data_IF_378483597807
#
_entry.id   IF_378483597807
#
_cell.length_a   1.000
_cell.length_b   1.000
_cell.length_c   1.000
_cell.angle_alpha   90.00
_cell.angle_beta   90.00
_cell.angle_gamma   90.00
#
_symmetry.space_group_name_H-M   'P 1'
#
loop_
_entity.id
_entity.type
_entity.pdbx_description
1 polymer ?
#
# COMPACT_ATOMS: atom_id res chain seq x y z
N UNK A 1 15.45 4.48 -5.55
CA UNK A 1 16.49 2.86 -5.73
C UNK A 1 15.89 3.05 -3.76
N UNK A 2 14.42 1.86 -3.74
CA UNK A 2 14.28 1.38 -2.42
C UNK A 2 14.35 -0.19 -2.28
N UNK A 3 14.64 -0.93 -3.19
CA UNK A 3 14.82 -2.09 -2.85
C UNK A 3 16.70 -2.51 -2.73
N UNK A 4 17.26 -1.81 -2.09
CA UNK A 4 18.56 -1.57 -2.05
C UNK A 4 18.88 -1.62 -0.58
N UNK A 5 19.75 -2.52 0.26
CA UNK A 5 19.95 -2.68 1.55
C UNK A 5 20.24 -1.29 2.51
N UNK A 6 19.57 -1.70 3.90
CA UNK A 6 20.05 -0.18 4.85
C UNK A 6 18.29 0.86 4.16
N UNK A 7 17.46 0.50 2.82
CA UNK A 7 16.37 1.48 2.97
C UNK A 7 15.47 1.45 3.42
N UNK A 8 14.45 2.41 4.00
CA UNK A 8 12.90 2.21 4.83
C UNK A 8 12.32 2.57 4.40
N UNK A 9 11.12 1.46 4.30
CA UNK A 9 9.97 1.59 4.03
C UNK A 9 8.74 2.08 4.96
N UNK A 10 7.33 2.95 5.44
CA UNK A 10 6.94 2.67 6.28
C UNK A 10 5.68 1.19 5.64
N UNK A 11 5.52 0.38 7.03
CA UNK A 11 4.95 -0.45 7.13
C UNK A 11 3.26 0.14 6.97
N UNK A 12 2.05 -1.35 6.20
CA UNK A 12 0.75 -0.72 6.11
C UNK A 12 0.56 -0.50 7.04
N UNK A 13 -0.69 0.35 7.55
CA UNK A 13 -1.58 1.05 8.06
C UNK A 13 -0.66 2.05 9.47
N UNK A 14 0.59 1.98 9.32
CA UNK A 14 1.60 2.84 9.81
C UNK A 14 1.23 4.52 9.60
N UNK A 15 1.15 5.20 10.73
CA UNK A 15 0.85 7.06 10.55
C UNK A 15 2.36 7.57 10.42
N UNK A 16 1.96 8.47 9.56
CA UNK A 16 2.90 9.56 9.15
C UNK A 16 3.22 10.85 10.04
N UNK A 17 4.64 11.15 10.15
CA UNK A 17 4.70 12.21 10.79
C UNK A 17 4.27 13.60 10.27
N UNK A 18 3.06 14.05 9.85
CA UNK A 18 2.65 14.70 8.69
C UNK A 18 1.47 15.31 9.16
N UNK A 19 1.03 17.35 8.91
CA UNK A 19 -0.27 17.48 9.08
C UNK A 19 -1.51 16.80 9.10
N UNK A 20 -1.87 16.48 9.66
CA UNK A 20 -3.13 15.31 9.82
C UNK A 20 -2.78 14.46 10.06
N UNK A 21 -1.88 13.63 10.65
CA UNK A 21 -1.56 12.31 10.60
C UNK A 21 -1.70 11.39 9.84
N UNK A 22 -1.86 11.25 8.38
CA UNK A 22 -1.78 10.23 7.30
C UNK A 22 -1.40 9.03 7.51
N UNK A 23 -2.41 8.06 7.47
CA UNK A 23 -1.57 6.84 7.49
C UNK A 23 -1.44 5.93 5.95
N UNK A 24 -0.46 4.78 5.95
CA UNK A 24 -0.27 4.37 4.83
C UNK A 24 -1.05 2.99 4.63
N UNK A 25 -2.43 3.31 4.00
CA UNK A 25 -3.57 2.47 3.68
C UNK A 25 -3.39 1.80 2.48
N UNK A 26 -3.70 0.73 2.78
CA UNK A 26 -3.67 -0.41 1.82
C UNK A 26 -5.48 0.11 1.41
N UNK A 27 -5.19 0.06 -0.20
CA UNK A 27 -6.63 0.25 -0.77
C UNK A 27 -6.63 -0.74 -2.29
N UNK A 28 -7.59 -0.65 -2.25
CA UNK A 28 -8.86 -1.19 -3.68
C UNK A 28 -8.23 -1.01 -4.83
N UNK A 29 -8.08 -1.80 -6.02
CA UNK A 29 -7.71 -1.02 -7.20
C UNK A 29 -8.37 0.01 -7.85
N UNK A 30 -9.91 -0.14 -7.35
CA UNK A 30 -10.74 1.01 -8.11
C UNK A 30 -10.72 2.53 -7.27
N UNK A 31 -9.88 2.43 -6.15
CA UNK A 31 -10.06 3.47 -5.56
C UNK A 31 -8.65 4.15 -5.48
N UNK A 32 -7.93 4.06 -6.37
CA UNK A 32 -6.46 4.39 -7.54
C UNK A 32 -7.03 4.94 -8.37
N UNK A 33 -7.26 6.08 -8.08
CA UNK A 33 -7.66 7.12 -9.44
C UNK A 33 -7.27 8.47 -9.42
N UNK A 34 -7.78 9.30 -10.17
CA UNK A 34 -7.24 11.09 -9.98
C UNK A 34 -7.76 12.39 -8.94
N UNK A 35 -8.91 11.29 -8.54
CA UNK A 35 -9.43 11.48 -7.30
C UNK A 35 -9.32 11.46 -5.33
N UNK A 36 -7.83 10.45 -5.68
CA UNK A 36 -6.81 10.02 -4.15
C UNK A 36 -6.33 10.94 -4.04
N UNK A 37 -6.67 11.25 -2.63
CA UNK A 37 -5.77 12.22 -1.48
C UNK A 37 -5.07 11.26 -0.87
N UNK A 38 -4.15 11.95 -0.44
CA UNK A 38 -3.35 11.31 1.09
C UNK A 38 -3.91 11.77 2.33
N UNK A 39 -4.94 12.98 2.23
CA UNK A 39 -5.66 13.37 3.25
C UNK A 39 -6.51 13.40 3.70
N UNK A 40 -6.79 12.01 2.84
CA UNK A 40 -8.56 11.11 2.76
C UNK A 40 -8.56 10.05 4.52
N UNK A 41 -6.82 9.79 4.22
CA UNK A 41 -6.57 8.28 5.04
C UNK A 41 -5.77 9.07 6.52
N UNK A 42 -6.37 9.37 7.53
CA UNK A 42 -5.50 9.47 8.51
C UNK A 42 -6.27 8.69 10.05
N UNK A 43 -5.20 8.70 11.06
CA UNK A 43 -5.44 8.19 12.29
C UNK A 43 -6.70 7.81 12.62
N UNK A 44 -7.63 9.21 12.69
CA UNK A 44 -8.86 9.06 12.74
C UNK A 44 -9.94 8.75 12.22
N UNK A 45 -9.75 8.38 11.11
CA UNK A 45 -10.70 7.24 10.28
C UNK A 45 -10.77 6.21 9.83
N UNK A 46 -9.57 5.59 9.85
CA UNK A 46 -9.07 4.30 9.38
C UNK A 46 -9.67 3.42 10.38
N UNK A 47 -9.50 3.12 11.42
CA UNK A 47 -9.81 2.45 12.06
C UNK A 47 -11.88 2.06 12.02
N UNK A 48 -12.49 3.34 11.25
CA UNK A 48 -13.74 2.99 11.31
C UNK A 48 -13.81 2.19 9.71
N UNK A 49 -13.10 2.69 8.78
CA UNK A 49 -12.88 2.30 7.47
C UNK A 49 -12.97 0.84 7.18
N UNK A 50 -11.50 -0.03 8.27
CA UNK A 50 -11.13 -0.64 8.26
C UNK A 50 -12.45 -1.81 8.99
N UNK A 51 -13.05 -1.69 9.88
CA UNK A 51 -14.08 -2.08 9.91
C UNK A 51 -16.01 -2.22 8.82
N UNK A 52 -15.61 -1.37 7.83
CA UNK A 52 -16.72 -1.40 6.93
C UNK A 52 -16.44 -2.08 5.83
N UNK A 53 -14.78 -2.08 5.31
CA UNK A 53 -14.32 -2.67 4.30
C UNK A 53 -14.18 -4.26 3.92
N UNK A 54 -13.99 -4.61 2.90
CA UNK A 54 -13.13 -6.15 3.16
C UNK A 54 -11.96 -5.19 2.71
N UNK A 55 -11.15 -6.04 3.44
CA UNK A 55 -9.29 -6.06 3.08
C UNK A 55 -8.50 -6.61 1.91
N UNK A 56 -8.02 -5.34 1.28
CA UNK A 56 -7.70 -5.52 0.15
C UNK A 56 -6.47 -6.00 -0.20
N UNK A 57 -6.00 -6.66 0.82
CA UNK A 57 -4.62 -7.26 1.19
C UNK A 57 -5.24 -8.47 0.81
N UNK A 58 -6.20 -9.59 1.55
CA UNK A 58 -6.75 -10.78 1.79
C UNK A 58 -6.19 -11.80 0.95
N UNK A 59 -5.79 -11.59 0.13
CA UNK A 59 -4.83 -12.76 -1.25
C UNK A 59 -3.62 -12.60 -0.87
N UNK A 60 -3.07 -11.49 -0.50
CA UNK A 60 -1.54 -11.04 -0.64
C UNK A 60 -0.51 -12.50 -0.67
N UNK A 61 -0.61 -13.44 -0.17
CA UNK A 61 0.16 -14.47 0.01
C UNK A 61 -0.40 -15.88 -0.53
N UNK A 62 -1.46 -14.99 -1.32
CA UNK A 62 -2.05 -16.62 -2.31
C UNK A 62 -1.51 -17.08 -3.27
N UNK A 63 -0.48 -15.89 -3.81
CA UNK A 63 0.23 -16.16 -5.23
C UNK A 63 1.85 -15.31 -5.34
N UNK A 64 2.12 -16.27 -5.21
CA UNK A 64 4.21 -15.81 -5.62
C UNK A 64 4.51 -15.36 -6.57
N UNK A 65 5.11 -14.38 -6.90
CA UNK A 65 5.62 -14.17 -8.19
C UNK A 65 6.88 -14.32 -8.75
N UNK A 66 6.63 -14.80 -10.08
CA UNK A 66 8.19 -15.34 -10.57
C UNK A 66 9.03 -14.40 -10.91
N UNK A 67 10.32 -14.22 -10.24
CA UNK A 67 11.11 -13.22 -10.58
C UNK A 67 12.33 -13.80 -11.92
N UNK A 68 12.36 -14.80 -12.44
CA UNK A 68 12.82 -15.39 -13.88
C UNK A 68 12.07 -14.77 -14.53
N UNK A 69 10.89 -14.92 -14.82
CA UNK A 69 9.93 -14.37 -15.59
C UNK A 69 9.63 -12.87 -15.67
N UNK A 70 10.11 -12.20 -15.08
CA UNK A 70 10.14 -11.20 -14.42
C UNK A 70 11.48 -10.27 -15.34
N UNK A 71 12.63 -11.06 -15.03
CA UNK A 71 14.01 -10.74 -15.60
C UNK A 71 13.73 -11.05 -17.10
N UNK A 72 13.39 -12.42 -17.84
CA UNK A 72 13.15 -12.02 -18.94
C UNK A 72 12.68 -11.04 -19.95
N UNK A 73 11.54 -10.52 -19.33
CA UNK A 73 10.74 -9.48 -19.86
C UNK A 73 11.03 -8.13 -19.42
N UNK A 74 12.21 -7.82 -18.99
CA UNK A 74 13.45 -6.84 -18.67
C UNK A 74 14.96 -6.72 -19.84
N UNK A 75 14.62 -8.13 -19.98
CA UNK A 75 16.31 -8.35 -20.56
C UNK A 75 16.00 -8.52 -22.43
N UNK A 76 14.87 -9.35 -22.48
CA UNK A 76 14.67 -9.84 -23.99
C UNK A 76 13.99 -8.32 -24.60
#
# INVERSE_FOLDING_TARGET
MQNSYGQTVACAYSVRPKPGATVSTPLHWHEVNDHLKLSDYTIFNIPERVKKIEDPWKNLTKTKADLKKALELLTG
#
